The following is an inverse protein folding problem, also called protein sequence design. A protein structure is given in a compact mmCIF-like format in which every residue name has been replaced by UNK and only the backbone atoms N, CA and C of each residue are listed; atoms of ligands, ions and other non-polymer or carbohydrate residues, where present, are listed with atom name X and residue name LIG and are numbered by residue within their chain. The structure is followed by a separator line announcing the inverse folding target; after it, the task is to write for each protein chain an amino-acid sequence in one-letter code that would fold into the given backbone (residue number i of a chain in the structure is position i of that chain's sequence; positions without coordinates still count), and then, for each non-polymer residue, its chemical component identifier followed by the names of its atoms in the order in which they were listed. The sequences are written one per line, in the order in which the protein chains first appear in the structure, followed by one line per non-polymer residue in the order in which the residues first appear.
data_IF_186354075813
#
_entry.id   IF_186354075813
#
_cell.length_a   1.000
_cell.length_b   1.000
_cell.length_c   1.000
_cell.angle_alpha   90.00
_cell.angle_beta   90.00
_cell.angle_gamma   90.00
#
_symmetry.space_group_name_H-M   'P 1'
#
loop_
_entity.id
_entity.type
_entity.pdbx_description
1 polymer ?
#
# COMPACT_ATOMS: atom_id res chain seq x y z
N UNK A 1 38.35 83.00 23.31
CA UNK A 1 38.41 83.99 22.74
C UNK A 1 38.87 83.39 21.28
N UNK A 2 37.72 83.47 19.79
CA UNK A 2 38.00 84.22 19.16
C UNK A 2 38.85 83.33 17.69
N UNK A 3 38.18 82.72 16.88
CA UNK A 3 37.84 82.78 15.52
C UNK A 3 39.14 82.92 14.48
N UNK A 4 38.85 81.93 13.55
CA UNK A 4 38.84 82.59 12.38
C UNK A 4 39.11 81.64 11.09
N UNK A 5 38.00 81.42 10.61
CA UNK A 5 37.50 81.05 9.12
C UNK A 5 38.31 80.19 7.81
N UNK A 6 37.39 79.52 7.73
CA UNK A 6 36.53 79.50 6.34
C UNK A 6 37.21 79.52 4.81
N UNK A 7 37.23 78.52 4.55
CA UNK A 7 36.96 78.48 2.81
C UNK A 7 37.69 77.59 2.25
N UNK A 8 36.60 76.55 1.41
CA UNK A 8 36.46 76.26 -0.02
C UNK A 8 37.47 76.43 -1.03
N UNK A 9 36.74 75.21 -1.77
CA UNK A 9 36.06 74.69 -2.74
C UNK A 9 36.10 73.85 -3.83
N UNK A 10 35.68 73.25 -3.80
CA UNK A 10 35.20 72.12 -5.47
C UNK A 10 36.17 71.39 -5.95
N UNK A 11 36.11 70.21 -6.76
CA UNK A 11 35.09 69.28 -6.97
C UNK A 11 35.86 67.72 -7.78
N UNK A 12 35.05 66.99 -7.57
CA UNK A 12 33.14 66.18 -7.51
C UNK A 12 33.06 64.92 -8.05
N UNK A 13 32.73 64.12 -7.11
CA UNK A 13 31.47 63.48 -7.71
C UNK A 13 32.08 61.79 -8.50
N UNK A 14 31.51 60.68 -7.76
CA UNK A 14 30.30 60.17 -8.16
C UNK A 14 30.41 58.45 -7.20
N UNK A 15 29.68 58.24 -6.80
CA UNK A 15 28.71 56.99 -6.34
C UNK A 15 29.08 55.85 -5.68
N UNK A 16 28.36 55.75 -4.70
CA UNK A 16 28.66 54.47 -3.65
C UNK A 16 28.08 52.95 -5.05
N UNK A 17 28.75 52.05 -4.55
CA UNK A 17 27.83 50.71 -4.49
C UNK A 17 28.25 49.83 -3.60
N UNK A 18 27.85 49.46 -2.74
CA UNK A 18 27.66 48.93 -0.91
C UNK A 18 28.05 47.14 -2.14
N UNK A 19 29.86 46.35 -1.83
CA UNK A 19 29.49 45.05 -2.15
C UNK A 19 28.67 44.47 -0.92
N UNK A 20 27.72 44.33 -0.28
CA UNK A 20 27.44 43.31 0.45
C UNK A 20 27.70 41.97 0.37
N UNK A 21 28.96 41.06 0.85
CA UNK A 21 29.34 39.81 0.95
C UNK A 21 28.15 39.19 1.77
N UNK A 22 27.00 38.86 0.96
CA UNK A 22 26.45 37.59 1.60
C UNK A 22 26.64 36.56 1.73
N UNK A 23 27.57 36.06 3.62
CA UNK A 23 28.36 35.10 3.41
C UNK A 23 27.28 34.11 3.69
N UNK A 24 26.58 33.10 2.82
CA UNK A 24 25.90 32.04 2.73
C UNK A 24 26.35 30.46 3.17
N UNK A 25 25.79 30.53 4.50
CA UNK A 25 26.54 29.36 5.47
C UNK A 25 25.58 28.29 5.01
N UNK A 26 26.62 27.22 4.65
CA UNK A 26 26.61 25.84 3.69
C UNK A 26 25.54 25.03 4.95
N UNK A 27 24.23 25.17 4.95
CA UNK A 27 23.21 24.17 6.15
C UNK A 27 23.46 22.75 4.85
N UNK A 28 24.01 21.97 5.34
CA UNK A 28 23.59 20.63 4.45
C UNK A 28 21.89 20.74 4.20
N UNK A 29 21.43 20.64 3.08
CA UNK A 29 20.55 20.57 2.76
C UNK A 29 21.07 18.86 2.49
N UNK A 30 19.48 18.11 3.04
CA UNK A 30 19.62 16.70 2.39
C UNK A 30 19.86 16.53 1.12
N UNK A 31 20.06 15.74 0.47
CA UNK A 31 20.20 15.04 -0.65
C UNK A 31 18.77 14.89 -1.04
N UNK A 32 18.06 15.94 -1.47
CA UNK A 32 16.91 15.62 -2.25
C UNK A 32 16.95 15.16 -3.45
N UNK A 33 16.59 14.25 -3.83
CA UNK A 33 16.76 13.29 -5.05
C UNK A 33 16.54 14.45 -6.29
N UNK A 34 16.80 14.58 -7.11
CA UNK A 34 16.37 15.28 -8.29
C UNK A 34 15.19 15.17 -8.80
N UNK A 35 14.58 16.28 -8.98
CA UNK A 35 13.40 16.09 -9.90
C UNK A 35 13.20 15.52 -10.24
N UNK A 36 11.88 14.75 -11.11
CA UNK A 36 11.80 13.56 -11.65
C UNK A 36 10.77 14.32 -12.70
N UNK A 37 10.48 14.15 -13.99
CA UNK A 37 9.54 14.74 -15.13
C UNK A 37 8.22 13.52 -14.41
N UNK A 38 8.72 12.43 -14.25
CA UNK A 38 7.46 11.37 -14.10
C UNK A 38 7.72 10.05 -13.41
N UNK A 39 6.82 9.78 -12.19
CA UNK A 39 7.60 8.42 -11.49
C UNK A 39 5.78 7.23 -11.50
N UNK A 40 6.09 6.24 -11.72
CA UNK A 40 5.43 5.57 -10.88
C UNK A 40 6.00 4.17 -10.60
N UNK A 41 4.69 3.27 -9.45
CA UNK A 41 5.80 1.94 -9.32
C UNK A 41 4.26 1.08 -8.78
N UNK A 42 4.42 -0.14 -9.74
CA UNK A 42 3.53 -0.86 -9.45
C UNK A 42 3.79 -2.07 -8.48
N UNK A 43 3.56 -2.12 -6.88
CA UNK A 43 3.72 -3.64 -6.44
C UNK A 43 2.72 -4.29 -6.11
N UNK A 44 3.27 -5.63 -6.12
CA UNK A 44 2.24 -6.74 -5.14
C UNK A 44 2.42 -6.52 -4.01
N UNK A 45 3.29 -6.50 -3.30
CA UNK A 45 3.76 -7.78 -2.35
C UNK A 45 4.68 -6.11 -1.19
N UNK A 46 4.29 -5.52 -0.41
CA UNK A 46 5.34 -4.87 0.83
C UNK A 46 4.73 -5.43 2.15
N UNK A 47 5.93 -5.30 2.85
CA UNK A 47 5.89 -5.61 4.35
C UNK A 47 6.63 -4.83 5.63
N UNK A 48 5.94 -4.96 6.77
CA UNK A 48 6.84 -4.09 8.11
C UNK A 48 8.04 -5.33 7.97
N UNK A 49 7.77 -6.30 8.02
CA UNK A 49 8.87 -7.63 8.65
C UNK A 49 10.29 -7.26 8.54
N UNK A 50 10.18 -6.66 6.83
CA UNK A 50 11.39 -5.84 5.98
C UNK A 50 11.50 -4.32 6.33
N UNK A 51 12.50 -3.93 6.84
CA UNK A 51 13.00 -2.58 6.66
C UNK A 51 12.94 -2.38 5.38
N UNK A 52 11.89 -1.12 4.70
CA UNK A 52 12.21 -0.63 3.21
C UNK A 52 13.21 -1.03 2.99
N UNK A 53 14.34 -0.64 3.43
CA UNK A 53 15.73 -1.44 3.39
C UNK A 53 15.67 -2.73 2.41
N UNK A 54 15.67 -3.71 3.23
CA UNK A 54 15.67 -5.00 2.81
C UNK A 54 15.20 -5.27 1.71
N UNK A 55 13.71 -5.04 1.40
CA UNK A 55 13.14 -5.50 0.03
C UNK A 55 13.66 -4.12 -0.90
N UNK A 56 14.00 -2.86 -0.24
CA UNK A 56 14.47 -2.82 -2.00
C UNK A 56 15.33 -3.02 -2.11
N UNK A 57 16.55 -3.50 -1.57
CA UNK A 57 17.89 -3.74 -1.39
C UNK A 57 17.90 -5.32 -2.88
N UNK A 58 16.77 -5.70 -2.66
CA UNK A 58 16.50 -7.14 -3.54
C UNK A 58 15.57 -6.97 -4.69
N UNK A 59 16.42 -6.21 -6.09
CA UNK A 59 16.21 -5.48 -6.91
C UNK A 59 14.40 -6.55 -7.53
N UNK A 60 14.38 -7.69 -7.07
CA UNK A 60 13.10 -8.47 -7.87
C UNK A 60 12.20 -8.27 -7.23
N UNK A 61 11.75 -7.68 -6.08
CA UNK A 61 11.34 -7.36 -4.63
C UNK A 61 10.44 -5.51 -4.95
N UNK A 62 11.24 -5.04 -5.96
CA UNK A 62 10.55 -3.80 -5.90
C UNK A 62 9.56 -3.04 -6.51
N UNK A 63 9.02 -4.12 -7.10
CA UNK A 63 8.32 -4.01 -7.92
C UNK A 63 8.22 -3.75 -9.73
N UNK A 64 7.00 -3.51 -10.41
CA UNK A 64 7.02 -2.85 -11.55
C UNK A 64 7.81 -1.11 -11.16
N UNK A 65 8.63 -0.55 -11.35
CA UNK A 65 9.33 1.07 -11.34
C UNK A 65 9.58 1.67 -12.17
N UNK A 66 8.24 2.23 -12.93
CA UNK A 66 8.89 3.82 -14.03
C UNK A 66 9.73 4.69 -13.20
N UNK A 67 10.98 5.35 -13.92
CA UNK A 67 11.08 6.76 -13.91
C UNK A 67 11.73 7.11 -14.99
N UNK A 68 10.42 8.50 -15.16
CA UNK A 68 11.48 9.76 -16.28
C UNK A 68 12.17 10.26 -15.53
N UNK A 69 13.34 10.50 -15.86
CA UNK A 69 14.57 11.67 -14.91
C UNK A 69 14.52 12.90 -16.21
N UNK A 70 14.30 12.75 -17.51
CA UNK A 70 14.53 13.67 -18.15
C UNK A 70 13.53 14.04 -19.21
N UNK A 71 12.02 13.34 -19.43
CA UNK A 71 10.95 13.46 -20.22
C UNK A 71 11.16 13.42 -21.84
N UNK A 72 12.47 12.50 -22.15
CA UNK A 72 12.72 12.34 -23.51
C UNK A 72 11.98 10.99 -23.61
N UNK A 73 11.48 10.33 -23.50
CA UNK A 73 10.31 9.11 -24.02
C UNK A 73 9.88 8.24 -22.65
N UNK A 74 8.60 7.37 -23.41
CA UNK A 74 7.88 6.78 -21.57
C UNK A 74 8.84 5.85 -21.39
N UNK A 75 8.49 5.61 -20.07
CA UNK A 75 9.55 4.60 -19.56
C UNK A 75 8.15 3.52 -19.34
N UNK A 76 8.19 2.20 -19.74
CA UNK A 76 7.06 1.34 -19.07
C UNK A 76 7.75 0.20 -18.08
N UNK A 77 7.50 -0.41 -17.07
CA UNK A 77 7.66 -1.38 -16.82
C UNK A 77 7.05 -2.63 -16.35
N UNK A 78 7.05 -3.63 -16.85
CA UNK A 78 5.93 -4.64 -16.55
C UNK A 78 7.20 -5.91 -16.11
N UNK A 79 6.91 -6.02 -14.71
CA UNK A 79 7.85 -6.77 -13.51
C UNK A 79 7.12 -7.70 -13.11
N UNK A 80 7.13 -9.20 -13.39
CA UNK A 80 6.20 -10.68 -12.84
C UNK A 80 6.84 -10.66 -11.24
N UNK A 81 6.25 -11.25 -10.61
CA UNK A 81 6.47 -11.37 -8.80
C UNK A 81 7.55 -12.11 -8.81
N UNK A 82 8.75 -11.74 -8.31
CA UNK A 82 9.74 -13.28 -8.11
C UNK A 82 9.57 -13.56 -6.65
N UNK A 83 8.52 -15.35 -7.29
CA UNK A 83 8.17 -15.59 -6.20
C UNK A 83 9.27 -16.56 -5.52
N UNK A 84 10.21 -16.90 -5.92
CA UNK A 84 11.67 -17.36 -5.10
C UNK A 84 12.38 -16.03 -4.71
N UNK A 85 12.59 -15.40 -4.99
CA UNK A 85 13.03 -14.55 -4.13
C UNK A 85 12.52 -14.29 -2.76
N UNK A 86 10.83 -13.53 -2.93
CA UNK A 86 10.63 -13.90 -1.96
C UNK A 86 10.19 -14.69 -0.84
N UNK A 87 10.37 -16.18 -1.48
CA UNK A 87 10.24 -17.36 -0.38
C UNK A 87 11.44 -17.53 0.10
N UNK A 88 12.94 -17.50 -0.42
CA UNK A 88 14.26 -17.43 0.03
C UNK A 88 14.00 -16.48 1.24
N UNK A 89 13.39 -15.29 1.07
CA UNK A 89 13.75 -14.34 2.44
C UNK A 89 13.01 -14.57 3.75
N UNK A 90 12.78 -16.13 3.95
CA UNK A 90 11.91 -16.97 5.00
C UNK A 90 10.95 -15.78 5.58
N UNK A 91 9.88 -15.28 5.49
CA UNK A 91 9.06 -14.11 5.90
C UNK A 91 8.37 -14.94 6.82
N UNK A 92 8.43 -14.97 7.79
CA UNK A 92 7.54 -16.11 9.01
C UNK A 92 6.67 -14.82 9.98
N UNK A 93 5.62 -15.02 10.37
CA UNK A 93 4.57 -14.71 11.49
C UNK A 93 4.45 -15.90 12.16
N UNK A 94 4.50 -15.18 13.37
CA UNK A 94 4.27 -16.51 14.83
C UNK A 94 4.87 -18.17 14.44
N UNK A 95 6.15 -18.20 13.89
CA UNK A 95 6.83 -19.43 13.44
C UNK A 95 5.84 -20.25 12.08
N UNK A 96 4.96 -19.69 10.83
CA UNK A 96 4.67 -20.20 10.22
C UNK A 96 4.97 -18.81 8.86
N UNK A 97 4.99 -19.36 7.68
CA UNK A 97 5.82 -18.79 6.47
C UNK A 97 4.59 -17.89 5.87
N UNK A 98 4.81 -16.45 5.55
CA UNK A 98 3.68 -15.78 5.45
C UNK A 98 3.50 -16.01 3.81
N UNK A 99 4.25 -16.46 3.09
CA UNK A 99 3.90 -16.77 1.79
C UNK A 99 4.17 -18.34 1.52
N UNK A 100 3.81 -18.45 -0.04
CA UNK A 100 4.31 -19.85 -0.35
C UNK A 100 2.86 -21.01 -0.13
N UNK A 101 2.98 -22.18 -0.70
CA UNK A 101 1.78 -22.88 -0.73
C UNK A 101 0.73 -23.29 0.77
N UNK A 102 2.17 -23.21 1.75
CA UNK A 102 1.43 -23.82 3.26
C UNK A 102 1.87 -22.19 3.48
N UNK A 103 1.85 -20.85 3.04
CA UNK A 103 1.89 -19.67 3.95
C UNK A 103 0.61 -19.65 4.36
N UNK A 104 0.96 -18.51 5.28
CA UNK A 104 -0.45 -17.42 5.03
C UNK A 104 -1.18 -16.98 4.40
N UNK A 105 -0.84 -16.70 3.39
CA UNK A 105 -1.22 -16.03 1.98
C UNK A 105 -0.49 -16.37 0.52
N UNK A 106 -1.38 -16.49 0.15
CA UNK A 106 -1.20 -17.46 -1.33
C UNK A 106 -1.97 -16.38 -2.66
N UNK A 107 -1.15 -15.96 -3.41
CA UNK A 107 -1.89 -15.25 -4.57
C UNK A 107 -1.59 -15.87 -5.88
N UNK A 108 -2.95 -15.92 -6.78
CA UNK A 108 -2.65 -16.42 -7.67
C UNK A 108 -1.60 -15.80 -9.17
N UNK A 109 -2.81 -15.96 -10.17
CA UNK A 109 -1.94 -14.78 -11.11
C UNK A 109 -2.29 -13.53 -11.13
N UNK A 110 -1.04 -13.15 -10.95
CA UNK A 110 -1.00 -11.44 -10.12
C UNK A 110 -0.05 -10.92 -11.05
N UNK A 111 0.19 -9.84 -11.47
CA UNK A 111 0.94 -9.06 -12.00
C UNK A 111 1.37 -7.22 -11.47
N UNK A 112 2.64 -6.95 -12.09
CA UNK A 112 2.65 -5.60 -11.45
C UNK A 112 3.10 -4.62 -12.99
N UNK A 113 2.52 -3.53 -12.88
CA UNK A 113 2.96 -2.83 -14.17
C UNK A 113 2.81 -1.15 -13.63
N UNK A 114 3.94 -0.31 -14.48
CA UNK A 114 3.99 1.21 -13.94
C UNK A 114 4.64 1.42 -15.44
N UNK A 115 3.91 2.54 -15.55
CA UNK A 115 4.44 3.74 -16.77
C UNK A 115 4.64 4.91 -15.97
N UNK A 116 5.49 5.39 -16.54
CA UNK A 116 6.10 7.53 -16.46
C UNK A 116 6.49 7.64 -17.81
N UNK A 117 5.19 8.78 -18.20
CA UNK A 117 4.89 9.54 -19.49
C UNK A 117 6.04 10.64 -19.56
N UNK A 118 6.73 10.73 -20.89
CA UNK A 118 7.45 11.91 -20.86
C UNK A 118 6.68 13.06 -20.67
N UNK A 119 5.30 13.61 -20.58
CA UNK A 119 4.45 14.56 -20.77
C UNK A 119 4.52 15.08 -19.18
N UNK A 120 4.61 14.13 -18.34
CA UNK A 120 4.87 14.10 -16.87
C UNK A 120 3.56 13.51 -16.14
N UNK A 121 2.81 12.77 -17.05
CA UNK A 121 1.69 11.93 -16.27
C UNK A 121 2.65 10.41 -16.06
N UNK A 122 2.09 9.95 -14.98
CA UNK A 122 1.87 8.63 -15.09
C UNK A 122 0.99 7.78 -14.46
N UNK A 123 0.87 6.01 -14.60
CA UNK A 123 -0.04 4.85 -14.03
C UNK A 123 1.13 4.12 -13.37
N UNK A 124 0.39 3.19 -12.54
CA UNK A 124 0.90 1.97 -12.10
C UNK A 124 -0.26 1.20 -11.76
N UNK A 125 -0.08 -0.21 -11.61
CA UNK A 125 -1.30 -1.25 -11.22
C UNK A 125 -0.44 -2.15 -11.11
N UNK A 126 -1.19 -2.77 -9.98
CA UNK A 126 -0.93 -3.94 -9.47
C UNK A 126 -1.89 -5.14 -9.14
N UNK A 127 -1.64 -6.65 -8.92
CA UNK A 127 -3.30 -7.07 -9.24
C UNK A 127 -3.07 -7.99 -9.74
N UNK A 128 -4.74 -9.09 -9.87
CA UNK A 128 -5.18 -10.25 -10.30
C UNK A 128 -5.03 -9.65 -12.33
N UNK A 129 -4.57 -10.30 -12.90
CA UNK A 129 -3.79 -9.80 -14.13
C UNK A 129 -5.85 -9.72 -14.75
N UNK A 130 -6.28 -10.94 -14.96
CA UNK A 130 -7.44 -11.67 -16.13
C UNK A 130 -8.38 -10.84 -15.41
N UNK A 131 -8.49 -10.25 -13.69
CA UNK A 131 -9.85 -10.25 -13.63
C UNK A 131 -10.01 -8.13 -13.14
N UNK A 132 -9.35 -7.66 -13.58
CA UNK A 132 -8.98 -6.56 -13.41
C UNK A 132 -8.29 -5.96 -14.40
N UNK A 133 -8.95 -5.90 -15.83
CA UNK A 133 -8.83 -5.31 -17.08
C UNK A 133 -8.71 -3.85 -17.13
N UNK A 134 -10.34 -3.52 -16.43
CA UNK A 134 -10.89 -2.06 -16.49
C UNK A 134 -9.91 -1.43 -15.72
N UNK A 135 -9.30 -1.44 -14.81
CA UNK A 135 -8.19 -0.96 -13.87
C UNK A 135 -6.25 -0.46 -14.80
N UNK A 136 -6.37 -1.84 -16.07
CA UNK A 136 -5.71 -1.65 -17.00
C UNK A 136 -6.23 -0.68 -18.31
N UNK A 137 -4.87 -0.12 -18.16
CA UNK A 137 -5.23 1.24 -19.57
C UNK A 137 -5.48 -0.10 -20.64
N UNK A 138 -6.39 0.80 -21.86
CA UNK A 138 -6.43 -0.56 -23.12
C UNK A 138 -5.35 -0.63 -23.63
N UNK A 139 -5.07 -2.03 -23.98
CA UNK A 139 -4.01 -2.97 -24.77
C UNK A 139 -2.70 -2.65 -23.93
N UNK A 140 -2.83 -2.99 -22.50
CA UNK A 140 -2.00 -2.88 -21.59
C UNK A 140 -1.90 -4.67 -21.31
N UNK A 141 -0.78 -5.59 -21.53
CA UNK A 141 -0.34 -7.08 -21.07
C UNK A 141 0.24 -7.15 -19.94
N UNK A 142 -0.23 -7.02 -18.71
CA UNK A 142 0.71 -7.66 -17.68
C UNK A 142 0.84 -9.10 -17.50
N UNK A 143 2.48 -9.42 -17.48
CA UNK A 143 3.16 -10.60 -17.37
C UNK A 143 2.60 -11.22 -15.91
N UNK A 144 1.66 -12.25 -16.01
CA UNK A 144 1.30 -12.85 -14.39
C UNK A 144 2.53 -13.88 -13.94
N UNK A 145 2.62 -13.82 -12.62
CA UNK A 145 3.04 -14.58 -11.77
C UNK A 145 2.12 -15.23 -10.77
N UNK A 146 2.63 -16.34 -10.00
CA UNK A 146 2.07 -17.01 -8.61
C UNK A 146 2.92 -17.00 -7.54
N UNK A 147 2.06 -16.56 -6.37
CA UNK A 147 3.18 -17.02 -5.07
C UNK A 147 1.76 -17.79 -4.36
N UNK A 148 2.41 -19.33 -4.59
CA UNK A 148 1.74 -20.44 -3.92
C UNK A 148 0.32 -20.78 -4.67
N UNK A 149 -0.37 -21.65 -4.31
CA UNK A 149 -1.91 -22.13 -4.68
C UNK A 149 -3.25 -21.76 -4.56
N UNK A 150 -3.60 -20.65 -4.41
CA UNK A 150 -4.96 -20.80 -3.55
C UNK A 150 -5.96 -21.16 -3.90
N UNK A 151 -7.09 -21.15 -3.33
CA UNK A 151 -7.95 -22.12 -3.85
C UNK A 151 -8.37 -21.46 -4.90
N UNK A 152 -9.17 -23.02 -5.80
CA UNK A 152 -9.74 -22.33 -7.16
C UNK A 152 -11.03 -21.17 -7.13
N UNK A 153 -10.77 -20.45 -7.81
CA UNK A 153 -11.85 -19.27 -8.41
C UNK A 153 -11.30 -18.16 -7.80
N UNK A 154 -10.01 -18.40 -6.58
CA UNK A 154 -9.68 -17.24 -6.12
C UNK A 154 -8.25 -16.57 -6.33
N UNK A 155 -7.73 -15.27 -6.64
CA UNK A 155 -7.11 -14.54 -7.03
C UNK A 155 -6.11 -14.61 -5.57
N UNK A 156 -6.62 -14.44 -4.44
CA UNK A 156 -5.67 -14.47 -3.07
C UNK A 156 -6.58 -15.23 -2.39
N UNK A 157 -5.71 -15.87 -1.47
CA UNK A 157 -6.33 -16.48 -0.12
C UNK A 157 -5.17 -16.42 1.12
N UNK A 158 -6.03 -15.65 2.11
CA UNK A 158 -5.43 -15.64 3.69
C UNK A 158 -6.04 -16.48 4.91
N UNK A 159 -5.14 -17.34 5.54
CA UNK A 159 -5.64 -18.02 6.36
C UNK A 159 -4.56 -18.11 7.27
N UNK A 160 -5.72 -17.73 8.66
CA UNK A 160 -5.13 -17.43 9.87
C UNK A 160 -6.10 -18.30 10.85
N UNK A 161 -5.12 -18.46 12.05
CA UNK A 161 -5.38 -19.41 13.38
C UNK A 161 -5.79 -20.85 13.18
N UNK A 162 -6.73 -21.65 13.75
CA UNK A 162 -6.80 -22.79 13.61
C UNK A 162 -8.07 -23.53 14.21
N UNK A 163 -8.30 -24.41 14.28
CA UNK A 163 -9.56 -24.94 14.43
C UNK A 163 -9.64 -24.93 16.10
N UNK A 164 -8.30 -25.21 16.47
CA UNK A 164 -8.15 -25.47 18.33
C UNK A 164 -7.48 -24.06 18.40
N UNK A 165 -7.65 -23.00 18.20
CA UNK A 165 -7.77 -21.52 18.30
C UNK A 165 -9.24 -20.99 18.56
N UNK A 166 -9.15 -19.81 19.33
CA UNK A 166 -10.16 -18.91 19.44
C UNK A 166 -11.38 -18.29 18.53
N UNK A 167 -10.21 -18.40 17.22
CA UNK A 167 -11.00 -17.69 16.03
C UNK A 167 -9.90 -18.68 14.81
N UNK A 168 -10.50 -18.90 14.00
CA UNK A 168 -9.70 -19.68 12.42
C UNK A 168 -10.84 -19.26 11.51
N UNK A 169 -9.70 -18.18 10.17
CA UNK A 169 -10.46 -17.32 9.49
C UNK A 169 -9.40 -18.23 7.52
N UNK A 170 -10.44 -18.08 6.88
CA UNK A 170 -9.83 -18.46 5.62
C UNK A 170 -10.88 -18.05 4.89
N UNK A 171 -10.05 -16.79 4.41
CA UNK A 171 -10.32 -15.22 3.60
C UNK A 171 -9.89 -15.74 2.04
N UNK A 172 -11.04 -16.11 1.26
CA UNK A 172 -10.54 -16.23 -0.47
C UNK A 172 -11.25 -14.90 -0.74
N UNK A 173 -10.26 -14.24 -2.06
CA UNK A 173 -10.41 -12.98 -2.81
C UNK A 173 -10.31 -13.46 -4.21
N UNK A 174 -11.67 -13.28 -5.29
CA UNK A 174 -11.72 -13.67 -6.19
C UNK A 174 -10.82 -12.43 -7.10
N UNK A 175 -11.33 -11.43 -7.17
CA UNK A 175 -10.41 -10.50 -7.64
C UNK A 175 -10.20 -9.23 -6.77
N UNK A 176 -8.95 -8.93 -7.31
CA UNK A 176 -8.02 -8.47 -5.94
C UNK A 176 -6.57 -7.34 -6.76
N UNK A 177 -6.70 -5.75 -6.73
CA UNK A 177 -5.90 -5.09 -7.78
C UNK A 177 -5.96 -3.48 -7.07
N UNK A 178 -5.50 -2.78 -7.50
CA UNK A 178 -4.94 -1.25 -7.27
C UNK A 178 -4.59 -0.65 -8.44
N UNK A 179 -4.78 0.49 -8.45
CA UNK A 179 -4.67 1.45 -9.86
C UNK A 179 -4.31 2.86 -9.31
N UNK A 180 -3.22 3.42 -9.75
CA UNK A 180 -2.91 4.62 -9.40
C UNK A 180 -2.52 5.58 -10.24
N UNK A 181 -3.45 6.64 -10.50
CA UNK A 181 -2.59 7.69 -11.69
C UNK A 181 -2.38 9.07 -11.17
N UNK A 182 -1.55 9.83 -12.02
CA UNK A 182 -1.17 11.24 -11.87
C UNK A 182 -1.26 11.57 -13.40
N UNK A 183 -2.16 13.05 -13.56
CA UNK A 183 -2.33 13.48 -14.83
C UNK A 183 -0.94 14.62 -14.90
N UNK A 184 -1.19 14.91 -15.92
CA UNK A 184 -0.26 15.99 -16.39
C UNK A 184 -0.49 17.59 -15.61
N UNK A 185 -1.50 17.53 -14.87
CA UNK A 185 -1.66 18.91 -14.25
C UNK A 185 -1.18 19.02 -12.76
N UNK A 186 -0.86 17.47 -12.89
CA UNK A 186 -0.21 16.83 -11.23
C UNK A 186 -1.37 16.38 -10.50
N UNK A 187 -2.71 15.64 -10.73
CA UNK A 187 -4.11 15.07 -10.23
C UNK A 187 -3.23 14.14 -9.94
N UNK A 188 -3.43 13.41 -8.57
CA UNK A 188 -3.81 11.98 -8.62
C UNK A 188 -4.64 11.49 -8.19
N UNK A 189 -4.92 10.26 -8.58
CA UNK A 189 -6.17 9.31 -8.23
C UNK A 189 -5.75 7.77 -7.86
N UNK A 190 -6.92 7.40 -7.71
CA UNK A 190 -6.72 5.83 -7.26
C UNK A 190 -7.78 5.15 -7.32
N UNK A 191 -7.94 3.98 -7.80
CA UNK A 191 -8.42 2.66 -7.69
C UNK A 191 -8.16 1.45 -7.26
N UNK A 192 -9.49 0.86 -7.14
CA UNK A 192 -9.16 -0.66 -6.21
C UNK A 192 -10.27 -1.25 -6.70
N UNK A 193 -9.89 -2.83 -7.06
CA UNK A 193 -11.40 -3.67 -7.41
C UNK A 193 -11.24 -4.46 -6.23
N UNK A 194 -12.46 -5.16 -5.85
CA UNK A 194 -11.89 -6.29 -4.86
C UNK A 194 -13.40 -7.33 -5.62
N UNK A 195 -13.97 -7.71 -5.86
CA UNK A 195 -14.91 -8.51 -6.63
C UNK A 195 -15.45 -9.59 -5.56
N UNK A 196 -15.03 -10.61 -4.90
CA UNK A 196 -15.57 -11.12 -3.97
C UNK A 196 -14.46 -11.43 -2.91
N UNK A 197 -15.29 -11.91 -1.79
CA UNK A 197 -14.74 -11.95 -0.66
C UNK A 197 -15.47 -13.35 -0.10
N UNK A 198 -15.16 -14.46 -0.16
CA UNK A 198 -15.92 -15.75 0.53
C UNK A 198 -14.85 -15.92 1.94
N UNK A 199 -15.31 -16.10 3.04
CA UNK A 199 -14.77 -16.11 4.36
C UNK A 199 -15.21 -17.26 5.52
N UNK A 200 -14.79 -18.61 5.21
CA UNK A 200 -14.88 -19.44 6.35
C UNK A 200 -14.46 -19.20 7.48
N UNK A 201 -15.60 -18.76 8.78
CA UNK A 201 -14.83 -18.39 10.02
C UNK A 201 -14.85 -19.40 10.65
N UNK A 202 -14.43 -20.05 11.56
CA UNK A 202 -14.58 -21.53 12.79
C UNK A 202 -13.44 -21.10 14.14
N UNK A 203 -13.36 -21.83 15.03
CA UNK A 203 -12.71 -21.94 15.86
C UNK A 203 -13.27 -22.10 17.45
N UNK A 204 -13.01 -22.25 18.40
CA UNK A 204 -13.67 -22.62 19.44
C UNK A 204 -14.23 -21.86 20.44
N UNK A 205 -14.37 -20.82 19.61
CA UNK A 205 -15.84 -19.82 20.34
C UNK A 205 -16.95 -20.31 19.67
N UNK A 206 -16.65 -20.47 18.34
CA UNK A 206 -18.21 -20.70 17.81
C UNK A 206 -18.35 -21.86 17.66
N UNK A 207 -17.58 -22.92 17.53
CA UNK A 207 -18.03 -24.44 17.07
C UNK A 207 -18.95 -24.86 18.08
N UNK A 208 -19.10 -25.33 19.83
CA UNK A 208 -19.22 -25.47 20.71
C UNK A 208 -20.87 -25.41 20.48
N UNK A 209 -21.19 -23.51 20.57
CA UNK A 209 -22.25 -23.04 20.04
C UNK A 209 -23.17 -23.88 18.98
N UNK A 210 -22.65 -23.81 17.84
CA UNK A 210 -22.90 -24.44 16.60
C UNK A 210 -23.23 -25.96 16.30
N UNK A 211 -22.49 -26.80 17.13
CA UNK A 211 -22.83 -27.94 17.62
C UNK A 211 -23.85 -28.10 18.39
N UNK A 212 -24.31 -27.48 20.06
CA UNK A 212 -25.19 -27.54 20.07
C UNK A 212 -26.83 -27.19 19.27
N UNK A 213 -26.70 -25.88 18.71
CA UNK A 213 -27.67 -25.68 17.37
C UNK A 213 -27.74 -27.21 16.21
N UNK A 214 -26.86 -27.49 15.51
CA UNK A 214 -27.04 -28.45 15.40
C UNK A 214 -27.69 -29.75 15.60
N UNK A 215 -27.08 -29.80 16.94
CA UNK A 215 -28.25 -31.08 17.44
C UNK A 215 -29.66 -30.97 18.05
N UNK A 216 -29.85 -29.27 18.25
CA UNK A 216 -31.23 -29.16 19.16
C UNK A 216 -31.93 -29.34 17.13
N UNK A 217 -31.52 -28.66 16.12
CA UNK A 217 -32.20 -29.02 14.88
C UNK A 217 -32.06 -30.25 14.48
N UNK A 218 -31.40 -31.39 14.61
CA UNK A 218 -31.36 -32.51 14.33
C UNK A 218 -32.53 -33.15 14.11
N UNK A 219 -33.76 -33.21 14.88
CA UNK A 219 -35.07 -33.72 14.41
C UNK A 219 -35.81 -33.44 13.64
N UNK A 220 -35.97 -32.35 12.60
CA UNK A 220 -36.23 -31.61 11.48
C UNK A 220 -35.50 -32.15 10.67
N UNK A 221 -34.27 -32.95 10.33
CA UNK A 221 -33.95 -34.05 9.66
C UNK A 221 -34.22 -35.28 9.23
N UNK A 222 -34.89 -35.89 10.03
CA UNK A 222 -34.91 -36.99 10.28
C UNK A 222 -35.27 -38.27 9.05
N UNK A 223 -35.67 -37.50 8.03
CA UNK A 223 -36.92 -37.82 6.62
C UNK A 223 -36.04 -37.63 5.80
N UNK A 224 -34.52 -37.22 5.93
CA UNK A 224 -33.93 -37.41 4.69
C UNK A 224 -33.08 -35.97 4.18
N UNK A 225 -33.45 -34.82 5.00
CA UNK A 225 -32.65 -33.62 4.81
C UNK A 225 -31.32 -33.19 5.24
N UNK A 226 -30.80 -32.12 5.20
CA UNK A 226 -29.25 -32.13 5.10
C UNK A 226 -29.41 -30.80 6.20
N UNK A 227 -29.03 -30.73 7.89
CA UNK A 227 -29.08 -29.79 8.31
C UNK A 227 -28.09 -28.97 7.86
N UNK A 228 -28.39 -27.69 7.54
CA UNK A 228 -27.62 -26.38 7.12
C UNK A 228 -26.40 -25.90 7.94
N UNK A 229 -26.32 -26.45 9.34
CA UNK A 229 -25.23 -25.79 10.05
C UNK A 229 -23.97 -26.88 9.89
N UNK A 230 -22.96 -26.43 9.32
CA UNK A 230 -21.69 -27.22 9.07
C UNK A 230 -21.63 -28.17 10.05
N UNK A 231 -21.19 -29.45 10.41
CA UNK A 231 -20.63 -30.36 11.14
C UNK A 231 -18.93 -30.05 11.81
N UNK A 232 -18.44 -29.14 10.90
CA UNK A 232 -17.12 -28.42 11.46
C UNK A 232 -17.24 -28.08 12.17
N UNK A 233 -18.36 -27.32 12.45
CA UNK A 233 -18.33 -26.16 13.07
C UNK A 233 -17.40 -24.32 12.60
N UNK A 234 -17.97 -24.41 11.22
CA UNK A 234 -17.77 -23.68 10.92
C UNK A 234 -18.74 -22.50 9.66
N UNK A 235 -18.35 -21.18 9.50
CA UNK A 235 -20.02 -20.55 8.76
C UNK A 235 -18.77 -20.05 7.85
N UNK A 236 -19.74 -19.82 6.67
CA UNK A 236 -19.52 -19.43 5.33
C UNK A 236 -20.38 -18.02 5.54
N UNK A 237 -19.78 -17.05 5.37
CA UNK A 237 -19.61 -15.36 5.31
C UNK A 237 -19.48 -14.95 3.69
N UNK A 238 -20.13 -14.77 3.12
CA UNK A 238 -19.68 -13.69 1.88
C UNK A 238 -19.29 -12.18 2.05
N UNK A 239 -19.17 -11.64 0.85
CA UNK A 239 -18.38 -9.96 1.06
C UNK A 239 -20.15 -9.70 1.20
N UNK A 240 -21.24 -10.05 0.40
CA UNK A 240 -22.44 -9.43 0.67
C UNK A 240 -23.05 -9.38 2.11
N UNK A 241 -22.62 -10.75 2.79
CA UNK A 241 -23.50 -10.68 4.16
C UNK A 241 -22.66 -9.69 5.02
N UNK A 242 -21.36 -9.42 4.98
CA UNK A 242 -20.54 -8.31 5.47
C UNK A 242 -20.53 -7.01 5.18
N UNK A 243 -21.42 -6.71 3.61
CA UNK A 243 -22.02 -5.24 3.45
C UNK A 243 -23.35 -4.88 3.88
N UNK A 244 -23.86 -6.05 4.54
CA UNK A 244 -25.21 -6.06 4.70
C UNK A 244 -25.01 -5.46 6.63
N UNK A 245 -23.89 -6.41 7.10
CA UNK A 245 -24.16 -6.06 8.58
C UNK A 245 -23.09 -4.17 8.51
N UNK A 246 -22.28 -4.06 7.76
CA UNK A 246 -22.40 -2.49 7.61
C UNK A 246 -23.10 -1.85 7.30
N UNK A 247 -24.03 -2.26 6.77
CA UNK A 247 -25.34 -1.13 6.36
C UNK A 247 -24.93 -0.58 5.03
N UNK A 248 -24.29 -1.31 4.19
CA UNK A 248 -23.65 -0.74 2.71
C UNK A 248 -24.49 -1.69 1.68
N UNK A 249 -24.29 -1.52 0.45
CA UNK A 249 -24.69 -2.10 -0.52
C UNK A 249 -23.42 -2.67 -1.50
N UNK A 250 -22.71 -1.70 -1.54
CA UNK A 250 -21.43 -1.42 -2.43
C UNK A 250 -20.16 -1.12 -1.27
N UNK A 251 -19.00 -1.84 -1.53
CA UNK A 251 -17.99 -1.86 -1.24
C UNK A 251 -17.13 -0.13 -0.74
N UNK A 252 -17.10 0.47 -2.06
CA UNK A 252 -16.95 1.68 -2.73
C UNK A 252 -17.78 2.33 -1.56
N UNK A 253 -19.15 2.31 -0.76
CA UNK A 253 -19.71 2.79 0.33
C UNK A 253 -19.21 2.96 1.69
N UNK A 254 -17.78 2.05 1.80
CA UNK A 254 -16.70 2.19 3.05
C UNK A 254 -15.86 2.90 2.68
N UNK A 255 -15.40 3.80 4.08
CA UNK A 255 -14.55 4.75 3.73
C UNK A 255 -13.20 4.00 3.66
N UNK A 256 -12.01 4.82 3.11
CA UNK A 256 -11.37 4.64 2.86
C UNK A 256 -10.38 3.35 4.48
N UNK A 257 -9.64 2.41 3.90
CA UNK A 257 -8.77 1.83 5.05
C UNK A 257 -9.86 1.03 5.82
N UNK A 258 -11.30 0.70 5.89
CA UNK A 258 -12.00 0.11 6.72
C UNK A 258 -11.55 -1.56 6.85
N UNK A 259 -11.78 -1.69 8.06
CA UNK A 259 -11.59 -3.15 7.86
C UNK A 259 -12.77 -4.27 8.10
N UNK A 260 -12.63 -4.84 6.83
CA UNK A 260 -14.10 -5.34 7.09
C UNK A 260 -14.04 -6.99 7.78
N UNK A 261 -13.13 -7.07 8.87
CA UNK A 261 -13.01 -8.27 9.67
C UNK A 261 -13.66 -7.86 11.06
N UNK A 262 -14.07 -6.61 11.23
CA UNK A 262 -14.82 -5.93 12.15
C UNK A 262 -16.52 -6.57 12.25
N UNK A 263 -16.69 -6.73 11.12
CA UNK A 263 -18.21 -7.01 10.58
C UNK A 263 -18.60 -8.35 10.51
N UNK A 264 -17.47 -9.28 10.46
CA UNK A 264 -17.29 -10.74 10.57
C UNK A 264 -18.39 -11.57 11.90
N UNK A 265 -18.50 -10.61 12.79
CA UNK A 265 -19.31 -11.17 14.31
C UNK A 265 -20.66 -11.00 13.47
N UNK A 266 -21.09 -9.96 13.36
CA UNK A 266 -22.64 -9.47 13.42
C UNK A 266 -22.99 -10.58 12.06
N UNK A 267 -21.88 -10.25 10.71
CA UNK A 267 -22.43 -11.30 9.49
C UNK A 267 -22.45 -12.59 9.82
N UNK A 268 -21.70 -13.53 10.71
CA UNK A 268 -22.14 -14.54 11.34
C UNK A 268 -23.19 -15.12 11.68
N UNK A 269 -23.58 -14.08 13.16
CA UNK A 269 -24.65 -14.53 13.89
C UNK A 269 -26.07 -14.01 12.57
N UNK A 270 -25.54 -13.02 11.94
CA UNK A 270 -27.05 -12.46 10.75
C UNK A 270 -27.16 -13.97 10.25
N UNK A 271 -26.64 -14.60 10.00
CA UNK A 271 -26.05 -15.52 8.79
C UNK A 271 -26.63 -16.83 9.48
N UNK A 272 -26.47 -17.53 10.84
CA UNK A 272 -26.74 -18.55 11.32
C UNK A 272 -27.88 -18.30 11.60
N UNK A 273 -28.82 -17.03 12.02
CA UNK A 273 -30.02 -16.67 12.39
C UNK A 273 -30.99 -17.16 11.37
N UNK A 274 -30.68 -16.20 10.09
CA UNK A 274 -31.30 -16.39 9.13
C UNK A 274 -31.43 -17.94 8.32
N UNK A 275 -30.60 -18.21 8.19
CA UNK A 275 -30.47 -19.97 8.06
C UNK A 275 -31.36 -20.50 9.04
N UNK A 276 -31.17 -20.82 9.85
CA UNK A 276 -32.23 -21.04 11.35
C UNK A 276 -33.65 -21.22 11.27
N UNK A 277 -33.84 -19.53 10.70
CA UNK A 277 -35.34 -18.91 11.02
C UNK A 277 -35.58 -19.41 9.75
N UNK A 278 -35.03 -19.64 8.38
CA UNK A 278 -35.63 -20.26 7.51
C UNK A 278 -35.88 -21.81 7.02
N UNK A 279 -35.82 -22.59 8.13
CA UNK A 279 -36.28 -24.01 8.25
C UNK A 279 -37.75 -24.10 8.62
N UNK A 280 -38.18 -25.07 7.91
CA UNK A 280 -40.05 -25.32 8.51
C UNK A 280 -39.83 -25.93 9.69
N UNK A 281 -41.45 -25.93 10.63
CA UNK A 281 -41.39 -26.36 11.64
C UNK A 281 -40.37 -25.99 12.64
N UNK A 282 -39.53 -25.02 13.19
CA UNK A 282 -38.37 -24.25 13.99
C UNK A 282 -38.92 -24.31 15.27
N UNK A 283 -40.17 -23.29 14.45
CA UNK A 283 -41.06 -23.07 16.21
C UNK A 283 -41.48 -23.63 17.05
N UNK A 284 -41.34 -25.24 16.89
CA UNK A 284 -41.62 -26.48 17.62
C UNK A 284 -40.37 -26.94 18.68
N UNK A 285 -39.25 -26.44 18.18
CA UNK A 285 -38.05 -26.33 19.03
C UNK A 285 -37.86 -25.42 20.11
N UNK A 286 -37.98 -25.64 21.01
CA UNK A 286 -37.94 -24.82 22.60
C UNK A 286 -36.52 -24.53 22.93
N UNK A 287 -35.54 -25.40 22.18
CA UNK A 287 -33.90 -24.93 22.85
C UNK A 287 -33.46 -23.82 21.73
N UNK A 288 -34.18 -23.79 20.16
CA UNK A 288 -33.39 -22.77 19.74
C UNK A 288 -33.15 -21.51 19.94
N UNK A 289 -34.65 -20.80 19.83
CA UNK A 289 -34.15 -19.34 20.59
C UNK A 289 -33.36 -18.95 21.26
N UNK A 290 -33.02 -20.07 22.58
CA UNK A 290 -31.94 -19.57 23.27
C UNK A 290 -30.16 -19.84 22.95
N UNK A 291 -30.29 -20.90 22.32
CA UNK A 291 -28.68 -20.80 21.38
C UNK A 291 -29.14 -19.78 20.52
N UNK A 292 -29.68 -18.89 19.43
CA UNK A 292 -29.81 -18.20 18.95
C UNK A 292 -29.73 -16.85 19.52
N UNK A 293 -30.13 -16.27 20.89
CA UNK A 293 -30.13 -15.79 21.73
C UNK A 293 -28.29 -15.73 22.63
N UNK A 294 -27.59 -16.86 22.50
CA UNK A 294 -26.21 -16.68 23.08
C UNK A 294 -25.41 -16.54 21.59
N UNK A 295 -26.14 -17.10 20.38
CA UNK A 295 -24.85 -16.50 19.40
C UNK A 295 -24.51 -14.90 19.55
N UNK A 296 -25.82 -14.63 19.59
CA UNK A 296 -25.94 -12.63 19.63
C UNK A 296 -25.06 -12.39 20.81
N UNK A 297 -25.58 -12.79 22.19
CA UNK A 297 -25.01 -11.89 23.38
C UNK A 297 -23.65 -12.38 23.88
N UNK A 298 -23.35 -13.87 23.66
CA UNK A 298 -22.16 -14.15 24.10
C UNK A 298 -21.16 -14.49 23.16
N UNK A 299 -21.67 -15.35 21.82
CA UNK A 299 -20.14 -15.15 20.69
C UNK A 299 -19.98 -14.79 20.06
N UNK A 300 -21.41 -13.10 19.71
CA UNK A 300 -20.58 -12.18 18.74
C UNK A 300 -19.65 -11.17 19.42
N UNK A 301 -19.80 -11.02 20.67
CA UNK A 301 -18.51 -10.61 21.24
C UNK A 301 -17.65 -10.85 21.33
N UNK A 302 -17.09 -12.15 22.02
CA UNK A 302 -16.44 -13.15 22.02
C UNK A 302 -15.52 -12.97 20.58
N UNK A 303 -16.41 -13.71 19.69
CA UNK A 303 -15.64 -13.71 18.09
C UNK A 303 -15.09 -12.29 18.09
N UNK A 304 -15.69 -10.88 18.11
CA UNK A 304 -15.17 -9.89 17.97
C UNK A 304 -13.69 -9.76 18.69
N UNK A 305 -13.68 -9.62 19.61
CA UNK A 305 -12.52 -9.72 20.13
C UNK A 305 -11.48 -10.70 19.76
N UNK A 306 -11.68 -11.66 19.64
CA UNK A 306 -10.86 -12.85 18.92
C UNK A 306 -10.77 -12.46 17.11
N UNK A 307 -11.33 -12.12 16.54
CA UNK A 307 -10.90 -11.53 15.42
C UNK A 307 -9.93 -10.54 15.37
N UNK A 308 -10.32 -9.41 16.03
CA UNK A 308 -9.33 -7.97 15.94
C UNK A 308 -7.85 -8.58 16.74
N UNK A 309 -7.65 -9.43 17.79
CA UNK A 309 -6.74 -9.47 18.19
C UNK A 309 -5.95 -10.45 17.28
N UNK A 310 -6.37 -11.62 16.27
CA UNK A 310 -5.88 -12.51 15.18
C UNK A 310 -5.92 -11.84 14.06
N UNK A 311 -6.44 -10.61 13.52
CA UNK A 311 -6.19 -10.35 11.76
C UNK A 311 -6.89 -9.12 11.89
N UNK A 312 -6.43 -8.03 10.90
CA UNK A 312 -7.15 -7.11 9.97
C UNK A 312 -7.08 -7.51 8.41
N UNK A 313 -8.12 -7.13 7.90
CA UNK A 313 -8.54 -6.50 6.66
C UNK A 313 -8.85 -5.45 5.97
N UNK A 314 -8.06 -4.72 6.56
CA UNK A 314 -8.13 -3.21 5.91
C UNK A 314 -8.21 -2.87 3.83
N UNK A 315 -9.16 -2.56 3.73
CA UNK A 315 -9.59 -2.23 1.81
C UNK A 315 -8.95 -0.98 1.94
N UNK A 316 -9.00 -0.77 0.65
CA UNK A 316 -9.06 1.19 -0.04
C UNK A 316 -8.32 1.71 0.83
N UNK A 317 -7.10 1.17 1.44
CA UNK A 317 -5.69 2.05 1.99
C UNK A 317 -5.17 2.83 0.81
N UNK A 318 -5.58 4.63 1.00
CA UNK A 318 -4.88 5.77 0.82
C UNK A 318 -3.96 5.98 1.24
N UNK A 319 -2.60 6.53 1.15
CA UNK A 319 -1.70 7.31 1.97
C UNK A 319 -0.78 8.35 0.84
N UNK A 320 -0.58 9.67 1.13
CA UNK A 320 -0.05 10.00 0.85
C UNK A 320 1.67 10.36 1.18
N UNK A 321 2.66 10.25 0.48
CA UNK A 321 3.82 10.03 0.99
C UNK A 321 3.70 11.63 2.03
N UNK A 322 5.18 11.79 2.25
CA UNK A 322 5.68 13.44 2.70
C UNK A 322 6.58 13.70 1.86
N UNK A 323 6.20 12.90 0.20
CA UNK A 323 7.32 13.93 -0.84
C UNK A 323 6.41 13.79 -1.86
N UNK A 324 5.00 13.82 -1.36
CA UNK A 324 3.88 14.09 -2.67
C UNK A 324 3.53 12.86 -3.49
N UNK A 325 4.24 11.45 -3.20
CA UNK A 325 3.58 10.31 -3.95
C UNK A 325 1.82 9.93 -3.40
N UNK A 326 0.99 10.09 -3.81
CA UNK A 326 0.08 8.98 -3.69
C UNK A 326 0.08 7.67 -4.04
N UNK A 327 -0.12 6.44 -2.71
CA UNK A 327 -0.05 5.34 -3.14
C UNK A 327 -1.92 4.85 -2.96
N UNK A 328 -2.29 3.86 -4.00
CA UNK A 328 -3.37 3.27 -3.20
C UNK A 328 -3.01 2.14 -3.39
N UNK A 329 -3.28 1.15 -1.98
CA UNK A 329 -3.30 -0.43 -1.69
C UNK A 329 -4.47 -0.53 -1.56
N UNK A 330 -5.04 -1.71 -2.32
CA UNK A 330 -6.51 -2.70 -2.59
C UNK A 330 -6.51 -3.52 -1.71
N UNK A 331 -5.61 -3.88 -0.44
CA UNK A 331 -5.89 -4.39 0.97
C UNK A 331 -4.58 -4.90 1.90
N UNK A 332 -4.61 -4.33 3.52
CA UNK A 332 -3.65 -4.56 3.87
C UNK A 332 -4.00 -5.38 4.56
N UNK A 333 -3.06 -6.55 5.13
CA UNK A 333 -3.84 -7.93 6.01
C UNK A 333 -2.79 -6.94 7.30
N UNK A 334 -3.02 -6.77 8.46
CA UNK A 334 -2.21 -6.88 10.00
C UNK A 334 -2.65 -8.31 10.01
N UNK A 335 -1.77 -9.01 11.20
CA UNK A 335 -1.32 -10.12 11.71
C UNK A 335 -1.01 -10.07 12.81
N UNK A 336 -1.57 -11.01 13.76
CA UNK A 336 -1.74 -10.88 15.03
C UNK A 336 -1.43 -9.26 15.79
N UNK A 337 -2.70 -9.31 16.95
CA UNK A 337 -2.37 -7.73 18.13
C UNK A 337 -2.97 -6.54 17.16
N UNK A 338 -4.06 -6.26 16.27
CA UNK A 338 -4.18 -5.52 15.87
C UNK A 338 -3.34 -4.95 14.69
N UNK A 339 -2.46 -5.97 14.05
CA UNK A 339 -1.25 -5.59 12.84
C UNK A 339 0.20 -5.20 13.97
N UNK A 340 0.05 -4.86 15.50
CA UNK A 340 1.12 -4.35 15.49
C UNK A 340 2.62 -5.07 15.11
N UNK A 341 2.36 -6.18 14.57
CA UNK A 341 3.43 -6.75 14.65
C UNK A 341 3.88 -7.09 13.10
N UNK A 342 2.89 -7.02 12.22
CA UNK A 342 2.99 -7.39 10.98
C UNK A 342 2.12 -6.56 10.58
N UNK A 343 2.42 -6.35 9.04
CA UNK A 343 1.46 -5.53 7.90
C UNK A 343 2.01 -6.06 6.80
N UNK A 344 1.43 -6.53 6.20
CA UNK A 344 1.20 -6.93 4.34
C UNK A 344 0.28 -6.30 3.36
N UNK A 345 0.74 -5.49 2.78
CA UNK A 345 0.03 -4.40 1.94
C UNK A 345 0.23 -5.37 0.89
N UNK A 346 -1.11 -5.49 -0.14
CA UNK A 346 -1.18 -6.58 -1.09
C UNK A 346 -1.83 -5.46 -2.44
N UNK A 347 -1.16 -5.88 -3.41
CA UNK A 347 -2.15 -4.70 -4.47
C UNK A 347 -1.68 -3.19 -4.14
N UNK A 348 -0.57 -2.77 -3.95
CA UNK A 348 -0.20 -1.54 -4.27
C UNK A 348 0.23 -0.61 -5.12
N UNK A 349 -0.29 0.36 -5.64
CA UNK A 349 0.19 1.31 -6.49
C UNK A 349 0.62 2.84 -6.85
N UNK A 350 1.71 3.12 -6.96
CA UNK A 350 2.06 4.74 -6.62
C UNK A 350 2.12 5.00 -7.53
N UNK A 351 1.62 6.15 -7.57
CA UNK A 351 2.21 7.62 -8.38
C UNK A 351 2.55 8.83 -7.80
N UNK A 352 3.92 9.55 -8.32
CA UNK A 352 4.55 10.81 -7.90
C UNK A 352 5.62 10.94 -6.85
N UNK A 353 5.61 11.92 -6.70
CA UNK A 353 5.28 13.45 -7.28
C UNK A 353 5.84 13.52 -8.46
N UNK A 354 5.41 13.82 -9.43
CA UNK A 354 5.82 14.19 -10.78
C UNK A 354 5.99 15.77 -10.90
N UNK A 355 7.43 16.22 -11.38
CA UNK A 355 7.76 17.49 -11.54
C UNK A 355 7.01 18.63 -12.82
N UNK A 356 6.41 17.19 -13.24
CA UNK A 356 6.61 17.46 -14.98
C UNK A 356 7.37 17.87 -16.05
N UNK A 357 7.32 18.30 -16.76
CA UNK A 357 8.17 18.49 -18.13
C UNK A 357 9.26 19.85 -17.70
N UNK A 358 8.05 20.81 -17.42
CA UNK A 358 8.35 22.11 -17.38
C UNK A 358 9.63 22.44 -15.75
N UNK A 359 9.59 21.63 -15.10
CA UNK A 359 10.08 21.91 -13.73
C UNK A 359 11.89 21.35 -13.83
N UNK A 360 11.73 20.23 -14.92
CA UNK A 360 13.12 19.76 -14.74
C UNK A 360 13.77 20.32 -16.06
N UNK A 361 15.34 20.65 -15.75
CA UNK A 361 16.06 21.46 -16.22
C UNK A 361 16.46 20.38 -17.32
N UNK A 362 16.35 19.95 -18.71
CA UNK A 362 16.84 19.36 -19.50
C UNK A 362 18.04 19.93 -20.17
N UNK A 363 19.25 19.51 -19.90
CA UNK A 363 20.47 19.88 -19.75
C UNK A 363 21.16 19.28 -20.74
N UNK A 364 20.78 19.90 -21.84
CA UNK A 364 21.07 19.26 -23.49
C UNK A 364 23.23 19.38 -23.32
N UNK A 365 23.80 18.25 -24.05
CA UNK A 365 24.88 18.01 -23.77
C UNK A 365 25.64 18.85 -24.38
N UNK A 366 25.12 19.75 -24.72
CA UNK A 366 25.60 20.73 -25.49
C UNK A 366 25.75 22.29 -24.97
N UNK A 367 25.02 22.16 -23.88
CA UNK A 367 24.62 23.85 -22.90
C UNK A 367 25.75 23.53 -21.86
N UNK A 368 25.93 22.38 -21.62
CA UNK A 368 26.78 22.49 -20.41
C UNK A 368 28.52 22.34 -20.75
N UNK A 369 28.97 22.39 -22.04
CA UNK A 369 30.00 23.56 -22.55
C UNK A 369 30.13 24.60 -22.41
N UNK A 370 29.29 25.47 -22.54
CA UNK A 370 29.39 27.03 -22.40
C UNK A 370 29.01 27.40 -20.68
N UNK A 371 28.43 26.51 -19.75
CA UNK A 371 28.38 27.12 -18.27
C UNK A 371 29.31 26.38 -17.38
N UNK A 372 30.19 25.33 -17.94
CA UNK A 372 31.71 25.12 -17.34
C UNK A 372 32.55 26.00 -17.62
N UNK A 373 32.70 26.66 -18.62
CA UNK A 373 33.85 27.08 -18.97
C UNK A 373 33.81 28.45 -18.32
N UNK A 374 33.35 29.25 -17.45
CA UNK A 374 32.78 30.57 -17.14
C UNK A 374 33.58 29.74 -15.32
N UNK A 375 32.29 29.43 -14.91
CA UNK A 375 33.45 28.76 -13.68
C UNK A 375 34.71 28.45 -13.52
N UNK A 376 34.98 27.44 -13.91
CA UNK A 376 36.80 27.10 -14.22
C UNK A 376 37.99 28.36 -14.65
N UNK A 377 37.15 29.28 -15.36
CA UNK A 377 38.08 30.57 -15.56
C UNK A 377 37.97 31.33 -14.00
N UNK A 378 36.90 31.63 -13.05
CA UNK A 378 36.91 31.92 -12.36
C UNK A 378 37.30 31.51 -10.65
N UNK A 379 37.69 30.01 -10.87
CA UNK A 379 38.29 29.63 -9.70
C UNK A 379 39.49 29.71 -10.03
N UNK A 380 40.39 29.17 -11.52
CA UNK A 380 41.56 29.81 -11.51
C UNK A 380 42.29 30.84 -11.25
N UNK A 381 41.39 31.96 -11.85
CA UNK A 381 41.93 33.66 -11.00
C UNK A 381 41.55 33.83 -9.70
N UNK A 382 40.81 33.14 -8.74
CA UNK A 382 40.88 33.08 -7.67
C UNK A 382 42.12 32.00 -6.96
N UNK A 383 42.23 31.37 -7.88
CA UNK A 383 43.53 30.10 -7.24
C UNK A 383 45.15 31.02 -7.58
N UNK A 384 44.70 31.76 -8.23
CA UNK A 384 46.36 32.87 -8.94
C UNK A 384 46.65 33.65 -7.76
N UNK A 385 45.21 34.44 -7.71
CA UNK A 385 45.35 35.28 -7.05
C UNK A 385 45.97 35.16 -5.19
N UNK A 386 45.48 33.99 -4.87
CA UNK A 386 45.54 33.60 -3.40
C UNK A 386 47.24 32.87 -3.62
N UNK A 387 47.93 32.49 -4.21
CA UNK A 387 49.13 32.06 -4.78
C UNK A 387 50.54 33.03 -4.55
N UNK A 388 49.67 34.13 -5.13
CA UNK A 388 50.38 35.50 -5.69
C UNK A 388 50.62 36.04 -3.99
N UNK A 389 49.55 36.24 -3.49
CA UNK A 389 49.08 36.98 -2.13
C UNK A 389 50.33 35.99 -0.90
N UNK A 390 50.18 34.84 -0.96
CA UNK A 390 50.93 33.95 -0.33
C UNK A 390 52.13 34.08 -0.35
N UNK A 391 52.98 34.32 -1.61
CA UNK A 391 54.01 34.51 -2.54
C UNK A 391 54.62 36.36 -2.14
N UNK A 392 53.87 36.89 -1.44
CA UNK A 392 54.60 38.41 -1.50
C UNK A 392 54.26 38.61 -0.24
N UNK A 393 54.05 37.81 1.07
CA UNK A 393 54.11 37.91 2.18
C UNK A 393 55.15 36.63 3.27
N UNK A 394 55.75 35.63 2.19
CA UNK A 394 57.19 35.22 2.21
C UNK A 394 58.33 35.62 1.58
N UNK A 395 58.37 36.89 1.51
CA UNK A 395 59.46 37.59 0.64
C UNK A 395 59.47 39.26 1.94
N UNK A 396 58.13 39.13 2.91
CA UNK A 396 58.71 40.31 3.57
C UNK A 396 58.68 39.81 5.12
N UNK A 397 59.76 39.07 5.57
CA UNK A 397 59.98 38.22 6.83
C UNK A 397 61.71 38.29 6.63
#
# INVERSE_FOLDING_TARGET
MTRHTLAATSAGVASATALGVALTLLIPTAAQAAPVVSQANGRLVSTTLLTTGTLDSIASLRGASAVNADGSADVVANTPLDATALQSVGLQSGGVNLFGNNGIIQLGAVGQYAVANADGSSSAFSGAVSQAPSLLGAGVTVTPSTLGAPAANSNAQIRVGSATAPVSLDARIGALAASATQDVSGNQSGQYNLSTLDLTVGGTVLSPTLASLRTALAPLFVLGGTNPINADGTVQVTLADILAAAGVSDLNQLPAGTNLLQYVPAAVVAKVTSTVNALPGIGNLSLVPGLLATLTNTVQPALGTAIDALAQLNVNVKTNGADGAFTETALRVGLLNAGALTTVDIASATVGPNAGRAAVPIVNPASAGIAGGVGLLVAAAFALTVVRRRQALAVAR
#
